data_IF_733254753029
#
_entry.id   IF_733254753029
#
_cell.length_a   1.000
_cell.length_b   1.000
_cell.length_c   1.000
_cell.angle_alpha   90.00
_cell.angle_beta   90.00
_cell.angle_gamma   90.00
#
_symmetry.space_group_name_H-M   'P 1'
#
loop_
_entity.id
_entity.type
_entity.pdbx_description
1 polymer ?
#
# COMPACT_ATOMS: atom_id res chain seq x y z
N UNK A 1 -6.41 0.02 14.24
CA UNK A 1 -5.70 1.31 13.20
C UNK A 1 -5.83 0.32 11.84
N UNK A 2 -5.17 -0.72 11.65
CA UNK A 2 -5.04 -1.17 10.21
C UNK A 2 -6.51 -1.75 9.54
N UNK A 3 -6.61 -2.59 10.11
CA UNK A 3 -8.38 -3.20 10.14
C UNK A 3 -9.28 -2.17 9.13
N UNK A 4 -9.41 -1.02 9.96
CA UNK A 4 -10.18 -0.17 9.79
C UNK A 4 -9.62 1.02 8.65
N UNK A 5 -8.14 0.98 8.29
CA UNK A 5 -7.40 1.50 7.28
C UNK A 5 -7.82 0.55 5.76
N UNK A 6 -7.53 -0.57 6.11
CA UNK A 6 -7.96 -1.48 4.92
C UNK A 6 -9.14 -1.49 4.86
N UNK A 7 -10.14 -1.77 5.57
CA UNK A 7 -11.72 -1.42 5.28
C UNK A 7 -12.06 -0.30 4.49
N UNK A 8 -11.12 0.89 4.88
CA UNK A 8 -11.85 2.43 4.26
C UNK A 8 -11.13 2.26 2.92
N UNK A 9 -10.01 1.97 2.65
CA UNK A 9 -8.92 1.38 1.58
C UNK A 9 -10.07 0.67 0.46
N UNK A 10 -10.49 -0.33 0.49
CA UNK A 10 -11.92 -0.91 -0.27
C UNK A 10 -13.06 -0.12 -0.51
N UNK A 11 -13.53 0.56 0.41
CA UNK A 11 -14.36 1.43 -0.14
C UNK A 11 -14.44 2.53 -1.36
N UNK A 12 -12.82 3.11 -0.62
CA UNK A 12 -12.12 4.46 -1.55
C UNK A 12 -12.26 3.89 -2.99
N UNK A 13 -11.79 2.42 -3.09
CA UNK A 13 -11.68 1.92 -4.35
C UNK A 13 -12.76 1.71 -5.18
N UNK A 14 -13.79 1.09 -4.57
CA UNK A 14 -14.98 0.72 -5.57
C UNK A 14 -16.14 2.10 -5.44
N UNK A 15 -15.67 2.84 -4.83
CA UNK A 15 -16.59 4.26 -5.37
C UNK A 15 -16.13 4.50 -6.24
N UNK A 16 -14.59 4.98 -6.29
CA UNK A 16 -13.71 5.44 -7.38
C UNK A 16 -13.85 4.51 -8.63
N UNK A 17 -13.86 3.39 -8.31
CA UNK A 17 -14.08 2.43 -9.62
C UNK A 17 -15.08 2.24 -10.64
N UNK A 18 -16.41 2.49 -9.44
CA UNK A 18 -17.77 2.82 -9.88
C UNK A 18 -18.05 4.60 -10.88
N UNK A 19 -17.68 5.23 -10.33
CA UNK A 19 -17.09 7.06 -10.74
C UNK A 19 -16.48 6.93 -11.93
N UNK A 20 -15.15 6.15 -12.24
CA UNK A 20 -14.68 5.89 -12.90
C UNK A 20 -15.35 5.05 -14.42
N UNK A 21 -16.30 4.00 -14.25
CA UNK A 21 -17.12 3.27 -14.80
C UNK A 21 -16.14 1.99 -15.59
N UNK A 22 -15.12 1.89 -14.23
CA UNK A 22 -14.28 0.62 -14.55
C UNK A 22 -15.07 -0.50 -14.10
N UNK A 23 -14.69 -1.89 -15.08
CA UNK A 23 -15.39 -3.36 -14.68
C UNK A 23 -13.59 -3.84 -13.60
N UNK A 24 -14.63 -4.34 -12.40
CA UNK A 24 -13.16 -4.82 -11.75
C UNK A 24 -14.31 -5.81 -10.27
N UNK A 25 -13.85 -6.62 -10.49
CA UNK A 25 -14.15 -8.18 -9.54
C UNK A 25 -13.85 -7.26 -8.23
N UNK A 26 -14.80 -7.04 -6.97
CA UNK A 26 -14.62 -6.58 -5.98
C UNK A 26 -14.30 -7.64 -5.13
N UNK A 27 -14.51 -8.92 -5.00
CA UNK A 27 -13.46 -10.01 -4.20
C UNK A 27 -12.18 -9.42 -4.64
N UNK A 28 -11.70 -9.57 -5.66
CA UNK A 28 -10.11 -9.20 -5.87
C UNK A 28 -9.81 -8.08 -5.32
N UNK A 29 -10.69 -7.26 -5.38
CA UNK A 29 -10.11 -5.52 -4.74
C UNK A 29 -10.45 -5.77 -3.38
N UNK A 30 -11.57 -6.42 -2.74
CA UNK A 30 -11.30 -6.65 -1.53
C UNK A 30 -10.12 -7.32 -0.54
N UNK A 31 -9.78 -8.19 -1.11
CA UNK A 31 -8.40 -8.99 -1.18
C UNK A 31 -7.51 -8.30 -0.75
N UNK A 32 -6.96 -6.84 -2.02
CA UNK A 32 -6.09 -6.27 -2.20
C UNK A 32 -5.75 -5.33 -1.42
N UNK A 33 -7.13 -4.48 -1.31
CA UNK A 33 -7.09 -3.82 -0.10
C UNK A 33 -6.80 -3.98 1.67
N UNK A 34 -7.62 -5.61 2.56
CA UNK A 34 -7.06 -6.28 3.34
C UNK A 34 -5.76 -6.61 3.70
N UNK A 35 -4.95 -7.05 2.49
CA UNK A 35 -3.54 -7.74 2.58
C UNK A 35 -2.71 -6.59 2.56
N UNK A 36 -2.81 -5.32 1.77
CA UNK A 36 -2.02 -4.44 1.39
C UNK A 36 -0.97 -3.90 2.89
N UNK A 37 -1.18 -4.09 3.51
CA UNK A 37 -0.22 -3.54 4.73
C UNK A 37 0.33 -4.53 5.89
N UNK A 38 -0.33 -6.21 5.56
CA UNK A 38 -0.05 -6.97 6.71
C UNK A 38 1.14 -7.13 6.61
N UNK A 39 1.81 -6.83 5.97
CA UNK A 39 3.67 -6.65 5.75
C UNK A 39 3.90 -6.20 6.70
N UNK A 40 3.19 -5.51 7.85
CA UNK A 40 3.75 -4.08 8.68
C UNK A 40 3.86 -5.02 10.13
N UNK A 41 2.68 -5.66 9.73
CA UNK A 41 2.57 -7.09 11.25
C UNK A 41 3.69 -7.72 11.40
N UNK A 42 3.87 -8.58 12.89
CA UNK A 42 5.21 -8.77 13.39
C UNK A 42 5.01 -10.30 12.56
N UNK A 43 3.46 -10.76 12.21
CA UNK A 43 3.18 -11.83 11.84
C UNK A 43 3.64 -12.61 10.25
N UNK A 44 3.77 -11.19 9.62
CA UNK A 44 4.03 -11.16 8.13
C UNK A 44 4.68 -10.58 7.68
N UNK A 45 5.93 -9.94 8.50
CA UNK A 45 7.17 -9.21 8.53
C UNK A 45 8.73 -10.03 8.09
N UNK A 46 9.00 -10.12 7.67
CA UNK A 46 10.82 -10.92 7.50
C UNK A 46 11.47 -9.74 7.18
N UNK A 47 13.16 -10.18 7.57
CA UNK A 47 13.94 -10.06 7.61
C UNK A 47 14.67 -8.85 6.92
N UNK A 48 14.29 -9.41 5.85
CA UNK A 48 15.07 -8.95 4.25
C UNK A 48 14.42 -8.22 3.02
N UNK A 49 13.24 -8.31 3.27
CA UNK A 49 11.90 -8.29 2.17
C UNK A 49 11.31 -7.00 2.41
N UNK A 50 11.09 -5.83 1.39
CA UNK A 50 9.79 -5.14 1.86
C UNK A 50 8.36 -5.60 2.03
N UNK A 51 8.01 -4.23 2.92
CA UNK A 51 7.09 -5.13 3.73
C UNK A 51 5.46 -4.89 2.78
N UNK A 52 5.99 -4.45 1.18
CA UNK A 52 4.84 -4.23 0.05
C UNK A 52 4.62 -5.89 -0.54
N UNK A 53 6.09 -6.26 -0.10
CA UNK A 53 6.54 -7.98 -0.71
C UNK A 53 5.81 -9.19 0.11
N UNK A 54 6.05 -8.74 1.40
CA UNK A 54 5.54 -9.91 2.51
C UNK A 54 4.22 -9.75 2.44
N UNK A 55 3.40 -8.31 2.01
CA UNK A 55 2.09 -8.48 2.25
C UNK A 55 1.63 -8.97 0.58
N UNK A 56 1.69 -9.00 -0.19
CA UNK A 56 1.38 -9.52 -1.31
C UNK A 56 1.88 -11.28 -1.34
N UNK A 57 3.01 -11.62 -0.93
CA UNK A 57 3.21 -13.04 -0.80
C UNK A 57 2.11 -13.74 0.36
N UNK A 58 1.66 -12.67 1.88
CA UNK A 58 0.63 -13.23 2.29
C UNK A 58 -0.44 -13.47 1.85
N UNK A 59 -1.13 -12.53 0.86
CA UNK A 59 -2.42 -12.57 0.23
C UNK A 59 -2.36 -13.72 -0.62
N UNK A 60 -1.23 -13.89 -1.55
CA UNK A 60 -0.99 -14.75 -2.87
C UNK A 60 -1.32 -16.63 -2.14
N UNK A 61 -0.70 -16.62 -0.84
CA UNK A 61 -0.66 -18.00 -0.11
C UNK A 61 -1.81 -18.20 0.57
N UNK A 62 -2.54 -17.26 1.07
CA UNK A 62 -4.11 -17.29 1.44
C UNK A 62 -5.13 -17.37 0.05
N UNK A 63 -4.87 -16.96 -1.04
CA UNK A 63 -5.94 -17.00 -1.98
C UNK A 63 -5.57 -18.08 -2.67
N UNK A 64 -4.27 -18.95 -3.24
CA UNK A 64 -3.84 -19.89 -3.31
C UNK A 64 -4.20 -21.42 -2.41
N UNK A 65 -4.82 -21.01 -1.04
CA UNK A 65 -5.41 -21.90 -0.10
C UNK A 65 -6.29 -21.91 -0.51
N UNK A 66 -7.30 -21.23 -1.13
CA UNK A 66 -8.89 -20.77 -1.12
C UNK A 66 -9.17 -21.45 -2.75
N UNK A 67 -7.79 -21.90 -3.30
CA UNK A 67 -8.22 -22.43 -5.07
C UNK A 67 -8.43 -21.28 -6.38
N UNK A 68 -8.14 -19.97 -5.53
CA UNK A 68 -8.68 -18.94 -6.47
C UNK A 68 -7.51 -19.20 -7.72
N UNK A 69 -7.48 -18.78 -9.16
CA UNK A 69 -6.57 -19.20 -9.87
C UNK A 69 -5.24 -17.92 -9.99
N UNK A 70 -4.64 -18.50 -11.02
CA UNK A 70 -3.11 -18.24 -10.18
C UNK A 70 -2.90 -16.33 -11.34
N UNK A 71 -3.72 -16.16 -12.28
CA UNK A 71 -3.86 -14.96 -12.93
C UNK A 71 -4.29 -13.94 -11.97
N UNK A 72 -5.62 -14.55 -11.34
CA UNK A 72 -6.51 -13.41 -10.52
C UNK A 72 -5.56 -13.41 -8.89
N UNK A 73 -4.88 -14.30 -8.58
CA UNK A 73 -3.55 -13.94 -7.25
C UNK A 73 -2.30 -13.12 -7.55
N UNK A 74 -1.86 -13.20 -9.03
CA UNK A 74 -0.85 -12.46 -9.68
C UNK A 74 -1.96 -10.84 -9.68
N UNK A 75 -3.16 -10.57 -10.45
CA UNK A 75 -3.34 -9.20 -9.54
C UNK A 75 -3.39 -8.71 -8.89
N UNK A 76 -4.06 -9.63 -7.72
CA UNK A 76 -4.00 -9.42 -6.16
C UNK A 76 -2.57 -9.18 -5.85
N UNK A 77 -1.64 -9.89 -5.94
CA UNK A 77 -0.08 -9.71 -5.95
C UNK A 77 0.46 -8.20 -6.43
N UNK A 78 0.16 -8.41 -7.58
CA UNK A 78 0.45 -6.81 -8.02
C UNK A 78 -0.01 -5.36 -7.40
N UNK A 79 -0.93 -5.91 -7.25
CA UNK A 79 -2.20 -4.51 -6.95
C UNK A 79 -1.06 -4.16 -5.17
N UNK A 80 -0.69 -4.94 -4.62
CA UNK A 80 -0.28 -4.80 -3.00
C UNK A 80 1.42 -4.22 -3.10
N UNK A 81 2.13 -5.17 -4.21
CA UNK A 81 3.25 -5.04 -4.17
C UNK A 81 3.61 -3.29 -4.74
N UNK A 82 2.48 -3.18 -5.55
CA UNK A 82 3.34 -1.31 -6.12
C UNK A 82 1.98 -0.49 -5.73
N UNK A 83 1.20 -0.98 -3.92
CA UNK A 83 0.45 0.13 -3.74
C UNK A 83 1.09 1.77 -3.10
N UNK A 84 2.39 1.60 -2.77
CA UNK A 84 3.13 2.56 -2.60
C UNK A 84 3.89 3.29 -3.43
N UNK A 85 3.75 3.08 -5.08
CA UNK A 85 4.32 3.45 -5.84
C UNK A 85 4.08 4.54 -6.98
N UNK A 86 3.67 5.33 -6.77
CA UNK A 86 3.27 6.24 -7.25
C UNK A 86 3.35 6.59 -9.00
N UNK A 87 2.77 6.73 -9.31
CA UNK A 87 2.43 7.04 -11.11
C UNK A 87 2.06 5.88 -11.94
N UNK A 88 2.25 4.79 -11.68
CA UNK A 88 2.31 3.23 -12.12
C UNK A 88 1.18 2.87 -11.87
N UNK A 89 0.50 2.42 -11.20
CA UNK A 89 -0.51 1.65 -10.88
C UNK A 89 -1.87 2.07 -11.58
N UNK A 90 -2.39 3.55 -11.97
CA UNK A 90 -2.89 3.82 -12.43
C UNK A 90 -3.43 3.74 -14.29
N UNK A 91 -2.34 3.24 -14.60
CA UNK A 91 -2.43 2.68 -16.02
C UNK A 91 -2.58 1.04 -16.06
N UNK A 92 -2.26 0.29 -15.22
CA UNK A 92 -2.17 -1.11 -15.11
C UNK A 92 -3.89 -1.22 -14.78
N UNK A 93 -4.10 -3.02 -14.75
CA UNK A 93 -5.42 -3.22 -14.37
C UNK A 93 -6.24 -3.01 -12.97
N UNK A 94 -7.37 -2.75 -13.44
CA UNK A 94 -8.28 -1.84 -12.97
C UNK A 94 -8.21 -2.53 -11.18
N UNK A 95 -7.89 -3.46 -10.90
CA UNK A 95 -8.00 -3.94 -9.74
C UNK A 95 -6.54 -3.65 -9.24
N UNK A 96 -5.51 -3.06 -9.75
CA UNK A 96 -4.31 -2.72 -8.92
C UNK A 96 -4.43 -1.23 -9.30
N UNK A 97 -4.99 -0.52 -10.16
CA UNK A 97 -4.96 0.81 -9.94
C UNK A 97 -6.04 1.43 -8.72
N UNK A 98 -7.34 0.62 -8.41
CA UNK A 98 -8.23 1.03 -7.15
C UNK A 98 -7.84 0.88 -6.02
N UNK A 99 -6.42 0.22 -5.86
CA UNK A 99 -6.20 -0.68 -4.51
C UNK A 99 -5.36 0.60 -4.43
N UNK A 100 -4.23 1.33 -4.99
CA UNK A 100 -3.65 2.50 -5.14
C UNK A 100 -4.86 3.29 -4.72
N UNK A 101 -5.57 3.80 -5.68
CA UNK A 101 -6.32 4.87 -5.42
C UNK A 101 -6.82 4.87 -3.90
N UNK A 102 -7.33 3.62 -3.70
CA UNK A 102 -7.80 3.80 -2.05
C UNK A 102 -7.20 4.29 -1.14
N UNK A 103 -5.70 3.46 -1.24
CA UNK A 103 -4.77 3.68 -0.45
C UNK A 103 -4.22 5.65 -0.25
N UNK A 104 -3.95 5.87 -1.51
CA UNK A 104 -3.57 7.58 -1.55
C UNK A 104 -5.12 8.30 -0.93
N UNK A 105 -6.41 8.34 -1.47
CA UNK A 105 -7.30 8.75 -0.53
C UNK A 105 -7.73 8.87 0.89
N UNK A 106 -7.22 7.39 1.03
CA UNK A 106 -7.48 7.42 2.99
C UNK A 106 -5.87 8.32 3.59
N UNK A 107 -4.76 7.95 3.14
CA UNK A 107 -3.47 8.23 3.62
C UNK A 107 -3.04 9.85 2.94
N UNK A 108 -3.20 10.13 1.80
CA UNK A 108 -2.51 10.87 1.33
C UNK A 108 -3.98 12.38 1.37
N UNK A 109 -5.73 12.14 1.07
CA UNK A 109 -6.61 12.46 0.79
C UNK A 109 -6.67 13.13 -0.78
N UNK A 110 -5.90 12.40 -1.84
CA UNK A 110 -6.03 12.66 -3.47
C UNK A 110 -7.42 12.50 -3.96
N UNK A 111 -8.18 12.97 -4.69
CA UNK A 111 -9.77 12.98 -5.03
C UNK A 111 -10.56 13.03 -3.73
N UNK A 112 -9.78 13.91 -2.54
CA UNK A 112 -11.35 13.53 -1.88
C UNK A 112 -12.39 14.98 -2.09
N UNK A 113 -12.14 15.65 -3.01
CA UNK A 113 -13.25 16.53 -3.08
C UNK A 113 -14.21 15.93 -4.33
N UNK A 114 -13.66 14.40 -5.28
CA UNK A 114 -14.54 14.09 -5.56
C UNK A 114 -15.52 13.02 -4.84
N UNK A 115 -15.30 13.02 -3.96
CA UNK A 115 -16.32 11.90 -2.83
C UNK A 115 -17.40 12.94 -2.16
N UNK A 116 -18.27 12.90 -2.33
CA UNK A 116 -19.43 13.08 -1.11
C UNK A 116 -19.19 13.61 0.07
N UNK A 117 -19.98 14.67 0.88
CA UNK A 117 -19.83 14.33 2.46
C UNK A 117 -20.31 12.96 2.92
N UNK A 118 -21.64 12.99 2.04
CA UNK A 118 -22.42 11.76 2.70
C UNK A 118 -21.57 10.31 2.54
N UNK A 119 -21.10 10.26 1.39
CA UNK A 119 -20.02 8.70 1.17
C UNK A 119 -19.11 9.11 2.29
N UNK A 120 -18.08 10.05 2.03
CA UNK A 120 -17.04 10.15 3.21
C UNK A 120 -17.45 9.99 4.88
N UNK A 121 -18.67 10.66 5.34
CA UNK A 121 -19.31 10.03 6.72
C UNK A 121 -19.36 8.81 6.59
N UNK A 122 -20.42 7.99 5.60
CA UNK A 122 -20.87 6.87 5.56
C UNK A 122 -19.67 6.01 5.76
N UNK A 123 -18.39 5.82 5.00
CA UNK A 123 -17.41 5.40 5.11
C UNK A 123 -16.97 5.41 6.53
N UNK A 124 -16.06 6.78 7.09
CA UNK A 124 -15.66 7.21 8.08
C UNK A 124 -16.59 6.31 9.61
N UNK A 125 -18.20 6.41 9.23
CA UNK A 125 -18.87 5.80 10.38
C UNK A 125 -18.89 4.44 10.48
N UNK A 126 -19.05 3.76 9.58
CA UNK A 126 -18.60 2.01 9.21
C UNK A 126 -17.02 1.72 9.64
N UNK A 127 -16.27 2.55 9.82
CA UNK A 127 -14.53 2.51 9.64
C UNK A 127 -14.32 3.12 10.38
N UNK A 128 -14.11 3.30 11.82
CA UNK A 128 -13.59 4.64 12.26
C UNK A 128 -12.30 5.48 11.72
N UNK A 129 -12.23 6.55 11.75
CA UNK A 129 -10.83 7.25 11.12
C UNK A 129 -9.96 8.22 12.49
N UNK A 130 -9.28 7.42 13.27
CA UNK A 130 -8.90 8.56 14.79
C UNK A 130 -8.82 9.50 14.17
N UNK A 131 -8.48 10.56 15.19
CA UNK A 131 -8.46 11.27 15.06
C UNK A 131 -6.52 11.97 14.99
N UNK A 132 -6.04 11.29 15.78
CA UNK A 132 -4.46 11.23 15.25
C UNK A 132 -3.92 10.06 14.00
N UNK A 133 -4.72 9.67 12.98
CA UNK A 133 -4.69 8.65 12.34
C UNK A 133 -3.34 8.89 11.09
N UNK A 134 -2.65 10.30 10.72
CA UNK A 134 -1.74 10.72 10.17
C UNK A 134 -0.19 10.24 10.95
N UNK A 135 -0.37 10.40 12.41
CA UNK A 135 1.14 10.24 13.00
C UNK A 135 0.71 8.59 13.48
N UNK A 136 -0.32 8.14 13.41
CA UNK A 136 -0.33 6.30 13.96
C UNK A 136 0.10 5.73 12.35
N UNK A 137 -0.18 6.23 11.46
CA UNK A 137 -0.33 5.65 9.89
C UNK A 137 1.28 5.70 10.19
N UNK A 138 2.11 6.61 10.05
CA UNK A 138 3.20 6.87 9.90
C UNK A 138 3.93 6.19 10.88
N UNK A 139 3.10 5.89 11.88
CA UNK A 139 4.18 5.03 13.24
C UNK A 139 4.36 3.68 12.99
N UNK A 140 2.93 3.09 12.25
CA UNK A 140 3.19 1.70 11.62
C UNK A 140 4.05 1.52 10.91
N UNK A 141 4.18 2.51 9.53
CA UNK A 141 5.48 2.34 8.63
C UNK A 141 6.61 2.57 9.56
N UNK A 142 6.56 3.29 10.29
CA UNK A 142 8.36 2.87 10.69
C UNK A 142 8.48 1.70 11.34
N UNK A 143 7.45 1.15 12.44
CA UNK A 143 8.10 0.24 12.94
C UNK A 143 7.92 -0.87 12.24
N UNK A 144 7.39 -1.35 11.26
CA UNK A 144 7.21 -2.02 9.91
C UNK A 144 8.55 -2.45 9.36
N UNK A 145 9.58 -1.41 9.40
CA UNK A 145 10.52 -1.58 8.71
C UNK A 145 11.95 -1.00 9.26
N UNK A 146 11.82 -0.20 10.07
CA UNK A 146 12.47 1.00 10.90
C UNK A 146 14.16 -0.41 10.91
N UNK A 147 13.82 -1.64 10.94
CA UNK A 147 15.22 -2.94 10.72
C UNK A 147 15.50 -3.00 9.94
N UNK A 148 15.30 -2.86 8.94
CA UNK A 148 15.59 -3.50 7.57
C UNK A 148 15.85 -1.90 6.65
N UNK A 149 16.75 -0.81 6.83
CA UNK A 149 16.09 0.42 6.06
C UNK A 149 17.11 0.43 4.49
N UNK A 150 17.69 -0.48 4.29
CA UNK A 150 18.18 -1.02 2.74
C UNK A 150 16.83 -1.85 2.02
N UNK A 151 16.09 -1.72 2.86
CA UNK A 151 14.73 -2.39 1.90
C UNK A 151 14.07 -1.04 1.42
N UNK A 152 14.20 0.11 1.96
CA UNK A 152 13.63 1.79 1.74
C UNK A 152 14.22 2.11 0.49
N UNK A 153 15.45 1.81 -0.12
CA UNK A 153 15.76 2.58 -0.97
C UNK A 153 14.98 2.39 -2.41
N UNK A 154 14.97 3.87 -2.93
CA UNK A 154 14.24 4.36 -4.27
C UNK A 154 12.97 4.38 -3.32
N UNK A 155 12.21 4.61 -2.60
CA UNK A 155 10.79 4.38 -2.11
C UNK A 155 10.16 5.15 -1.66
N UNK A 156 9.10 5.40 -1.33
CA UNK A 156 8.75 6.73 -0.47
C UNK A 156 8.73 6.24 0.75
N UNK A 157 9.13 5.05 1.58
CA UNK A 157 9.42 4.43 2.85
C UNK A 157 10.52 5.05 3.30
N UNK A 158 11.45 5.42 2.48
CA UNK A 158 12.74 6.10 3.15
C UNK A 158 12.36 7.50 3.54
N UNK A 159 11.65 8.36 3.32
CA UNK A 159 10.75 9.46 3.68
C UNK A 159 9.92 9.53 5.62
N UNK A 160 9.72 8.01 5.62
CA UNK A 160 9.23 7.77 6.86
C UNK A 160 10.70 7.65 7.64
N UNK A 161 11.29 7.14 7.53
CA UNK A 161 12.95 6.32 7.86
C UNK A 161 13.28 8.10 7.84
N UNK A 162 13.53 8.82 7.41
CA UNK A 162 14.06 10.40 7.25
C UNK A 162 13.15 11.08 8.31
N UNK A 163 11.78 11.04 8.62
CA UNK A 163 10.69 11.82 9.22
C UNK A 163 11.20 11.57 10.79
N UNK A 164 11.21 10.07 10.90
CA UNK A 164 11.39 9.54 12.44
C UNK A 164 12.42 8.91 13.15
N UNK A 165 13.78 8.95 12.18
CA UNK A 165 14.98 8.40 12.72
C UNK A 165 15.87 10.07 12.19
N UNK A 166 16.50 10.71 13.36
CA UNK A 166 17.77 11.84 12.50
C UNK A 166 18.86 11.09 12.16
N UNK A 167 19.17 10.13 12.33
CA UNK A 167 20.46 9.34 12.31
C UNK A 167 20.31 8.74 10.72
N UNK A 168 19.34 8.40 10.15
CA UNK A 168 19.09 7.69 9.20
C UNK A 168 19.72 8.76 7.62
N UNK A 169 20.70 8.43 6.97
CA UNK A 169 20.56 8.98 5.59
C UNK A 169 20.22 7.62 4.19
N UNK A 170 19.35 8.37 3.62
CA UNK A 170 18.88 7.95 2.13
C UNK A 170 19.90 7.44 1.31
N UNK A 171 19.86 6.26 0.79
CA UNK A 171 21.07 6.19 -0.01
C UNK A 171 20.53 6.66 -1.55
N UNK A 172 20.98 7.11 -2.22
CA UNK A 172 21.47 8.15 -3.19
C UNK A 172 22.13 7.49 -4.32
N UNK A 173 20.85 7.67 -5.56
CA UNK A 173 20.82 6.65 -6.79
C UNK A 173 22.38 6.96 -7.39
N UNK A 174 22.62 8.30 -7.55
CA UNK A 174 23.59 8.61 -8.07
C UNK A 174 24.84 8.30 -7.71
N UNK A 175 24.95 8.47 -6.95
CA UNK A 175 25.51 7.55 -5.41
C UNK A 175 26.31 6.21 -5.73
N UNK A 176 25.18 5.76 -6.18
CA UNK A 176 25.33 3.78 -6.18
C UNK A 176 25.83 3.81 -7.49
N UNK A 177 25.57 4.17 -8.55
CA UNK A 177 25.56 4.56 -10.04
C UNK A 177 27.27 4.89 -10.13
N UNK A 178 28.11 6.02 -9.59
CA UNK A 178 29.52 6.28 -9.22
C UNK A 178 30.13 5.36 -8.06
N UNK A 179 29.97 4.74 -7.61
CA UNK A 179 30.69 3.56 -6.70
C UNK A 179 30.72 2.11 -6.96
N UNK A 180 29.52 2.37 -8.42
CA UNK A 180 29.80 0.76 -9.10
C UNK A 180 30.63 0.12 -9.25
N UNK A 181 31.56 -0.97 -9.47
CA UNK A 181 32.60 -1.18 -9.96
C UNK A 181 32.94 -1.30 -11.11
N UNK A 182 32.19 -0.80 -12.45
CA UNK A 182 32.28 -0.41 -13.87
C UNK A 182 33.27 0.93 -13.52
N UNK A 183 33.83 0.38 -14.91
CA UNK A 183 35.10 1.68 -14.70
C UNK A 183 34.37 3.19 -15.61
N UNK A 184 34.34 4.27 -15.21
CA UNK A 184 33.70 5.64 -15.27
C UNK A 184 34.34 6.19 -16.45
#
# INVERSE_FOLDING_TARGET
MLFNHSSRVYYWGALTGKRRGLRFDPELLYAGAMFHDMGLTPKHASAHERFEVNSANAARDFLRSRGIAEREIETVWTAIALHTTPGIPPHMHPVIALVTAGVEMDVLGVAFSEFTDVEREAVVRAHPRPGRFKEEIIQAFYDGFHHKPETTFGTVNADVLADKDPSFRPENFCRVIRASAWPG
#
